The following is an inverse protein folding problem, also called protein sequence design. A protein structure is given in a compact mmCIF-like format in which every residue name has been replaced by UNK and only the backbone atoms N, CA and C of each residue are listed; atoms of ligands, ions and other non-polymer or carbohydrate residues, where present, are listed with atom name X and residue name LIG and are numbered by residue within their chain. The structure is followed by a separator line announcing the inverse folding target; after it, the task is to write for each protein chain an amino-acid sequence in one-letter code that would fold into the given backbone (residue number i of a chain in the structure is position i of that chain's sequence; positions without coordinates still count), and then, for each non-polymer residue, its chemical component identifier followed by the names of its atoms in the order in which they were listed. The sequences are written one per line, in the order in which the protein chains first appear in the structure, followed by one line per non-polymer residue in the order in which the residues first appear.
data_IF_645911269938
#
_entry.id   IF_645911269938
#
_cell.length_a   1.000
_cell.length_b   1.000
_cell.length_c   1.000
_cell.angle_alpha   90.00
_cell.angle_beta   90.00
_cell.angle_gamma   90.00
#
_symmetry.space_group_name_H-M   'P 1'
#
loop_
_entity.id
_entity.type
_entity.pdbx_description
1 polymer ?
#
# COMPACT_ATOMS: atom_id res chain seq x y z
N UNK A 1 -10.11 9.69 3.81
CA UNK A 1 -9.72 8.71 3.23
C UNK A 1 -7.88 8.20 3.71
N UNK A 2 -7.89 6.86 3.74
CA UNK A 2 -6.80 7.04 4.57
C UNK A 2 -5.72 6.99 3.08
N UNK A 3 -3.87 7.70 3.66
CA UNK A 3 -3.52 7.90 3.30
C UNK A 3 -2.76 6.54 2.19
N UNK A 4 -2.61 5.28 2.83
CA UNK A 4 -1.81 4.30 3.03
C UNK A 4 -2.42 3.07 2.25
N UNK A 5 -3.25 3.40 1.44
CA UNK A 5 -3.81 2.33 0.92
C UNK A 5 -4.47 1.94 -0.25
N UNK A 6 -4.04 0.83 -0.73
CA UNK A 6 -4.32 0.81 -2.49
C UNK A 6 -5.26 0.14 -3.34
N UNK A 7 -6.13 0.97 -3.96
CA UNK A 7 -7.65 0.34 -4.48
C UNK A 7 -8.30 1.14 -5.38
N UNK A 8 -9.18 0.53 -6.36
CA UNK A 8 -9.86 0.67 -7.13
C UNK A 8 -11.01 1.07 -6.99
N UNK A 9 -11.88 2.38 -6.66
CA UNK A 9 -13.23 2.67 -6.47
C UNK A 9 -14.15 3.64 -7.07
N UNK A 10 -15.48 3.41 -7.17
CA UNK A 10 -16.25 4.21 -8.10
C UNK A 10 -16.76 4.75 -6.16
N UNK A 11 -16.36 6.18 -6.37
CA UNK A 11 -16.84 6.91 -4.95
C UNK A 11 -18.38 7.06 -5.06
N UNK A 12 -19.21 7.53 -6.54
CA UNK A 12 -20.98 8.28 -6.33
C UNK A 12 -21.08 7.13 -6.01
N UNK A 13 -20.86 5.90 -5.95
CA UNK A 13 -21.71 4.86 -5.65
C UNK A 13 -22.03 4.58 -3.97
N UNK A 14 -20.71 4.59 -3.40
CA UNK A 14 -20.53 4.95 -2.29
C UNK A 14 -21.69 6.07 -1.72
N UNK A 15 -21.36 7.49 -2.43
CA UNK A 15 -22.12 8.37 -2.12
C UNK A 15 -23.72 8.54 -2.25
N UNK A 16 -24.39 7.82 -3.40
CA UNK A 16 -25.60 7.07 -3.58
C UNK A 16 -25.70 6.19 -2.27
N UNK A 17 -25.52 5.33 -2.44
CA UNK A 17 -25.82 4.18 -0.95
C UNK A 17 -25.80 5.47 0.65
N UNK A 18 -24.99 6.14 0.70
CA UNK A 18 -24.73 7.13 2.09
C UNK A 18 -26.27 7.99 2.27
N UNK A 19 -26.48 8.62 1.08
CA UNK A 19 -27.63 9.38 0.77
C UNK A 19 -29.14 8.33 1.11
N UNK A 20 -29.31 7.53 0.23
CA UNK A 20 -30.19 6.39 0.36
C UNK A 20 -30.66 6.03 1.89
N UNK A 21 -29.34 5.79 2.34
CA UNK A 21 -29.51 5.60 3.56
C UNK A 21 -29.58 5.69 4.86
N UNK A 22 -29.76 7.38 4.27
CA UNK A 22 -29.59 8.64 5.19
C UNK A 22 -28.93 8.69 6.63
N UNK A 23 -28.43 8.07 7.19
CA UNK A 23 -27.06 8.27 8.39
C UNK A 23 -26.15 9.32 7.85
N UNK A 24 -25.66 9.86 9.10
CA UNK A 24 -25.10 10.85 9.17
C UNK A 24 -22.97 10.45 8.94
N UNK A 25 -22.53 9.04 9.15
CA UNK A 25 -21.80 8.44 8.85
C UNK A 25 -21.56 7.54 7.46
N UNK A 26 -21.03 6.72 6.67
CA UNK A 26 -21.16 5.80 6.00
C UNK A 26 -19.47 5.33 5.58
N UNK A 27 -18.54 3.85 6.20
CA UNK A 27 -17.98 3.30 6.24
C UNK A 27 -17.64 2.68 5.31
N UNK A 28 -16.70 2.19 4.71
CA UNK A 28 -16.44 1.10 3.49
C UNK A 28 -16.15 0.42 4.07
N UNK A 29 -16.39 -0.88 3.58
CA UNK A 29 -15.78 -2.30 4.50
C UNK A 29 -15.22 -3.16 3.40
N UNK A 30 -14.59 -4.15 3.92
CA UNK A 30 -14.34 -5.22 3.18
C UNK A 30 -14.00 -6.53 3.98
N UNK A 31 -14.36 -7.92 3.46
CA UNK A 31 -14.16 -9.17 3.81
C UNK A 31 -12.98 -9.49 4.13
N UNK A 32 -12.54 -9.90 5.24
CA UNK A 32 -10.94 -9.88 5.15
C UNK A 32 -10.88 -11.45 6.09
N UNK A 33 -9.53 -12.19 5.84
CA UNK A 33 -9.69 -13.28 6.71
C UNK A 33 -9.34 -12.68 8.25
N UNK A 34 -9.79 -12.91 9.40
CA UNK A 34 -10.17 -12.99 10.38
C UNK A 34 -8.90 -12.83 11.52
N UNK A 35 -7.50 -13.95 10.93
CA UNK A 35 -6.57 -13.57 11.31
C UNK A 35 -5.68 -12.00 11.20
N UNK A 36 -5.94 -11.73 9.65
CA UNK A 36 -5.53 -10.48 9.42
C UNK A 36 -6.27 -9.26 9.29
N UNK A 37 -7.61 -9.66 9.93
CA UNK A 37 -8.37 -8.55 10.37
C UNK A 37 -7.88 -7.86 11.97
N UNK A 38 -7.27 -8.57 12.59
CA UNK A 38 -6.57 -7.99 14.16
C UNK A 38 -5.52 -6.33 13.73
N UNK A 39 -5.38 -6.19 12.44
CA UNK A 39 -4.68 -5.01 12.11
C UNK A 39 -4.95 -4.01 11.75
N UNK A 40 -6.85 -3.97 11.91
CA UNK A 40 -8.17 -3.23 11.19
C UNK A 40 -8.92 -2.68 12.25
N UNK A 41 -9.57 -2.00 12.19
CA UNK A 41 -11.01 -1.83 12.25
C UNK A 41 -12.23 -2.43 12.19
N UNK A 42 -12.52 -3.35 13.10
CA UNK A 42 -13.59 -4.41 12.85
C UNK A 42 -15.32 -3.59 13.12
N UNK A 43 -16.17 -4.17 12.52
CA UNK A 43 -17.30 -3.96 12.74
C UNK A 43 -18.10 -4.86 12.51
N UNK A 44 -19.33 -5.15 13.58
CA UNK A 44 -20.32 -5.96 13.00
C UNK A 44 -21.93 -4.82 12.47
N UNK A 45 -22.67 -5.74 12.29
CA UNK A 45 -23.79 -4.90 10.67
C UNK A 45 -24.73 -5.37 11.26
N UNK A 46 -26.09 -4.89 11.04
CA UNK A 46 -27.23 -5.77 10.91
C UNK A 46 -28.14 -5.96 9.00
N UNK A 47 -29.31 -6.18 9.27
CA UNK A 47 -29.77 -6.90 7.97
C UNK A 47 -29.81 -5.80 6.79
N UNK A 48 -29.33 -4.35 7.32
CA UNK A 48 -29.64 -3.44 6.62
C UNK A 48 -28.41 -2.37 6.55
N UNK A 49 -27.18 -3.50 6.97
CA UNK A 49 -26.04 -2.92 6.81
C UNK A 49 -25.81 -1.23 7.98
N UNK A 50 -26.93 -1.20 8.65
CA UNK A 50 -26.14 -0.29 10.10
C UNK A 50 -25.21 -0.77 10.52
N UNK A 51 -24.36 -0.24 11.07
CA UNK A 51 -23.08 -0.79 12.21
C UNK A 51 -23.10 -0.82 13.23
N UNK A 52 -23.71 -1.74 13.91
CA UNK A 52 -24.15 -2.24 14.98
C UNK A 52 -23.07 -2.32 16.89
N UNK A 53 -21.65 -2.39 16.02
CA UNK A 53 -20.78 -2.20 16.85
C UNK A 53 -19.26 -2.46 15.93
N UNK A 54 -18.09 -1.67 16.82
CA UNK A 54 -17.11 -1.49 15.72
C UNK A 54 -16.39 -1.00 16.93
N UNK A 55 -14.96 -2.23 16.78
CA UNK A 55 -13.49 -2.35 17.46
C UNK A 55 -12.60 -2.00 16.83
N UNK A 56 -11.74 -0.99 17.09
CA UNK A 56 -10.54 -0.91 16.80
C UNK A 56 -9.39 -2.00 17.02
N UNK A 57 -8.97 -2.79 15.97
CA UNK A 57 -7.51 -3.54 16.39
C UNK A 57 -8.25 -4.28 17.50
N UNK A 58 -8.87 -5.26 17.28
CA UNK A 58 -9.54 -6.22 18.57
C UNK A 58 -8.67 -7.47 18.27
N UNK A 59 -7.76 -8.05 19.13
CA UNK A 59 -7.35 -9.20 19.59
C UNK A 59 -8.12 -10.54 18.86
N UNK A 60 -9.84 -10.55 19.23
CA UNK A 60 -10.27 -11.19 18.67
C UNK A 60 -11.50 -10.68 18.10
N UNK A 61 -11.12 -10.62 16.77
CA UNK A 61 -12.80 -9.90 15.78
C UNK A 61 -13.35 -10.88 15.63
N UNK A 62 -14.79 -10.16 15.84
CA UNK A 62 -16.09 -10.97 15.84
C UNK A 62 -16.29 -11.21 13.99
N UNK A 63 -16.62 -12.26 14.03
CA UNK A 63 -16.87 -13.48 12.53
C UNK A 63 -18.42 -12.28 11.92
N UNK A 64 -18.08 -12.58 10.84
CA UNK A 64 -19.28 -12.17 9.67
C UNK A 64 -20.30 -13.29 9.73
N UNK A 65 -21.59 -12.72 9.88
CA UNK A 65 -22.56 -13.79 10.37
C UNK A 65 -22.44 -15.17 9.08
N UNK A 66 -22.28 -16.19 9.48
CA UNK A 66 -22.65 -17.47 8.24
C UNK A 66 -21.30 -17.69 7.70
N UNK A 67 -20.29 -16.77 7.79
CA UNK A 67 -18.81 -16.64 7.67
C UNK A 67 -17.72 -16.69 8.74
N UNK A 68 -17.45 -17.80 9.55
CA UNK A 68 -16.37 -17.93 10.76
C UNK A 68 -15.29 -17.82 10.72
N UNK A 69 -14.71 -17.88 9.26
CA UNK A 69 -13.51 -17.41 9.62
C UNK A 69 -13.13 -15.95 8.45
N UNK A 70 -14.16 -15.13 8.47
CA UNK A 70 -14.00 -13.92 8.21
C UNK A 70 -14.50 -12.59 9.15
N UNK A 71 -13.90 -11.65 8.88
CA UNK A 71 -14.51 -10.01 9.58
C UNK A 71 -14.41 -9.10 8.73
N UNK A 72 -15.38 -8.30 8.99
CA UNK A 72 -15.88 -7.06 7.95
C UNK A 72 -14.93 -5.90 8.80
N UNK A 73 -14.09 -5.73 7.68
CA UNK A 73 -12.82 -4.83 8.26
C UNK A 73 -13.39 -3.49 7.77
N UNK A 74 -12.81 -2.06 8.49
CA UNK A 74 -13.11 -0.90 8.55
C UNK A 74 -11.51 -0.31 6.65
N UNK A 75 -12.08 0.17 5.60
CA UNK A 75 -10.92 0.49 5.28
C UNK A 75 -10.70 1.82 5.33
N UNK A 76 -10.98 2.21 6.17
CA UNK A 76 -10.45 4.04 6.30
C UNK A 76 -11.34 4.90 5.67
N UNK A 77 -12.25 4.32 4.99
CA UNK A 77 -12.79 5.27 3.26
C UNK A 77 -14.01 5.23 4.66
N UNK A 78 -14.37 7.40 4.35
CA UNK A 78 -14.97 7.51 5.12
C UNK A 78 -16.42 8.68 4.52
N UNK A 79 -18.01 8.60 4.03
CA UNK A 79 -18.34 9.50 3.79
C UNK A 79 -19.07 9.91 5.09
N UNK A 80 -19.29 11.10 5.61
CA UNK A 80 -19.86 12.39 6.46
C UNK A 80 -20.90 13.35 5.89
N UNK A 81 -21.95 13.60 6.41
CA UNK A 81 -22.60 14.92 6.16
C UNK A 81 -21.52 15.97 7.14
N UNK A 82 -21.33 16.50 6.14
CA UNK A 82 -20.58 17.79 6.31
C UNK A 82 -21.04 18.37 8.09
N UNK A 83 -22.12 18.72 8.45
CA UNK A 83 -22.65 19.04 9.43
C UNK A 83 -22.22 17.90 11.05
N UNK A 84 -22.62 17.56 10.96
CA UNK A 84 -22.28 16.06 11.61
C UNK A 84 -20.96 15.93 11.98
N UNK A 85 -20.05 15.86 10.74
CA UNK A 85 -18.48 15.96 10.91
C UNK A 85 -17.93 17.15 11.55
N UNK A 86 -18.11 18.02 11.73
CA UNK A 86 -17.60 19.47 12.14
C UNK A 86 -18.46 19.48 13.48
N UNK A 87 -19.13 19.01 13.81
CA UNK A 87 -20.09 19.55 15.16
C UNK A 87 -19.03 17.84 16.09
N UNK A 88 -18.75 16.26 15.15
CA UNK A 88 -18.36 16.08 16.25
C UNK A 88 -16.79 15.75 16.13
N UNK A 89 -15.98 16.41 15.46
CA UNK A 89 -14.66 17.20 15.30
C UNK A 89 -14.35 18.08 16.37
N UNK A 90 -15.48 19.20 16.97
CA UNK A 90 -15.61 19.78 17.84
C UNK A 90 -15.55 19.40 19.21
N UNK A 91 -16.30 18.84 19.28
CA UNK A 91 -16.64 17.95 20.37
C UNK A 91 -15.35 16.84 20.58
N UNK A 92 -14.87 16.71 20.49
CA UNK A 92 -13.65 15.47 20.21
C UNK A 92 -12.76 16.37 20.77
N UNK A 93 -12.36 17.76 19.84
CA UNK A 93 -11.07 18.17 20.26
C UNK A 93 -11.55 18.73 21.62
N UNK A 94 -11.92 18.99 22.28
CA UNK A 94 -12.81 19.79 23.99
C UNK A 94 -12.89 18.31 25.07
N UNK A 95 -12.48 17.38 24.54
CA UNK A 95 -12.78 15.92 25.14
C UNK A 95 -10.77 15.63 25.21
N UNK A 96 -10.53 15.77 26.53
CA UNK A 96 -9.42 15.58 27.11
C UNK A 96 -8.65 14.28 26.99
N UNK A 97 -9.95 13.45 27.24
CA UNK A 97 -9.42 11.64 27.08
C UNK A 97 -9.51 10.93 25.82
N UNK A 98 -9.87 11.76 24.83
CA UNK A 98 -10.01 11.54 23.43
C UNK A 98 -8.50 11.23 22.75
N UNK A 99 -8.50 10.36 22.40
CA UNK A 99 -7.18 9.77 21.19
C UNK A 99 -7.12 10.60 20.16
N UNK A 100 -7.67 11.87 19.59
CA UNK A 100 -8.41 11.96 18.15
C UNK A 100 -8.37 10.99 17.00
N UNK A 101 -8.46 10.01 17.02
CA UNK A 101 -8.64 8.54 16.26
C UNK A 101 -9.93 8.77 15.67
N UNK A 102 -10.06 8.75 14.28
CA UNK A 102 -11.32 8.45 14.09
C UNK A 102 -12.11 6.81 14.39
N UNK A 103 -10.92 5.80 14.49
CA UNK A 103 -11.48 4.59 14.82
C UNK A 103 -11.65 4.30 15.80
N UNK A 104 -11.03 5.35 16.85
CA UNK A 104 -11.33 4.97 18.50
C UNK A 104 -12.34 6.08 19.03
N UNK A 105 -12.47 6.99 18.32
CA UNK A 105 -13.34 7.91 19.01
C UNK A 105 -14.42 8.27 18.34
N UNK A 106 -14.55 9.01 16.87
CA UNK A 106 -15.41 9.25 15.95
C UNK A 106 -16.90 8.30 16.09
N UNK A 107 -15.79 7.31 14.87
CA UNK A 107 -16.76 6.48 14.36
C UNK A 107 -17.46 5.62 15.46
N UNK A 108 -16.60 4.85 16.92
CA UNK A 108 -17.50 4.25 17.64
C UNK A 108 -18.49 5.02 18.51
N UNK A 109 -18.43 6.56 18.63
CA UNK A 109 -19.40 7.76 18.81
C UNK A 109 -20.71 7.08 17.77
N UNK A 110 -20.28 7.41 16.42
CA UNK A 110 -21.39 7.49 15.53
C UNK A 110 -22.26 6.13 15.27
N UNK A 111 -21.61 5.13 15.76
CA UNK A 111 -22.30 3.57 15.99
C UNK A 111 -23.40 3.91 17.11
N UNK A 112 -22.75 4.45 18.27
CA UNK A 112 -23.68 4.62 19.65
C UNK A 112 -24.79 5.18 19.63
N UNK A 113 -24.49 6.38 18.37
CA UNK A 113 -25.58 7.14 18.37
C UNK A 113 -26.47 6.75 17.04
N UNK A 114 -26.57 5.38 16.95
CA UNK A 114 -26.99 5.11 15.47
C UNK A 114 -27.01 5.49 14.26
N UNK A 115 -25.87 6.39 14.08
CA UNK A 115 -25.78 7.38 12.85
C UNK A 115 -24.54 7.11 11.83
N UNK A 116 -24.09 5.96 12.15
CA UNK A 116 -22.98 5.23 11.12
C UNK A 116 -23.64 3.95 10.52
N UNK A 117 -23.41 3.89 9.00
CA UNK A 117 -23.74 2.78 8.03
C UNK A 117 -22.73 1.77 7.10
N UNK A 118 -22.69 0.79 7.29
CA UNK A 118 -21.26 -0.10 6.32
C UNK A 118 -21.93 -0.01 4.81
N UNK A 119 -20.92 0.18 3.78
CA UNK A 119 -20.71 0.20 2.32
C UNK A 119 -19.84 -1.04 2.42
N UNK A 120 -20.50 -2.33 1.64
CA UNK A 120 -19.45 -3.28 0.99
C UNK A 120 -18.84 -2.63 -0.05
N UNK A 121 -17.66 -2.57 0.24
CA UNK A 121 -16.24 -2.54 -1.24
C UNK A 121 -16.77 -3.12 -2.62
N UNK A 122 -17.31 -4.41 -2.74
CA UNK A 122 -17.92 -5.06 -3.90
C UNK A 122 -18.72 -4.01 -4.55
N UNK A 123 -19.78 -3.18 -4.02
CA UNK A 123 -20.64 -2.48 -4.31
C UNK A 123 -20.25 -1.15 -5.13
N UNK A 124 -18.98 -1.05 -4.93
CA UNK A 124 -18.10 0.20 -5.73
C UNK A 124 -16.58 -0.15 -6.37
N UNK A 125 -16.32 -1.37 -6.42
CA UNK A 125 -14.72 -1.83 -6.53
C UNK A 125 -14.66 -1.58 -8.06
N UNK A 126 -13.46 -1.19 -9.19
CA UNK A 126 -13.69 -1.16 -10.01
C UNK A 126 -12.44 -1.98 -10.72
N UNK A 127 -12.39 -2.35 -11.88
CA UNK A 127 -11.54 -3.52 -12.39
C UNK A 127 -11.53 -4.99 -11.61
N UNK A 128 -12.33 -5.55 -10.49
CA UNK A 128 -12.12 -6.76 -10.30
C UNK A 128 -12.83 -7.63 -11.58
N UNK A 129 -12.73 -8.36 -11.56
CA UNK A 129 -13.48 -10.00 -12.72
C UNK A 129 -14.48 -10.76 -11.50
N UNK A 130 -15.73 -10.83 -12.82
CA UNK A 130 -16.71 -12.03 -11.76
C UNK A 130 -15.90 -13.14 -11.06
N UNK A 131 -16.22 -13.15 -10.16
CA UNK A 131 -15.99 -13.97 -8.77
C UNK A 131 -13.90 -13.83 -8.46
N UNK A 132 -13.43 -12.81 -8.82
CA UNK A 132 -12.27 -12.60 -7.71
C UNK A 132 -12.79 -11.49 -6.81
N UNK A 133 -11.94 -11.45 -5.85
CA UNK A 133 -12.04 -10.94 -4.61
C UNK A 133 -11.51 -9.32 -4.98
N UNK A 134 -12.39 -8.19 -4.72
CA UNK A 134 -11.72 -6.95 -4.57
C UNK A 134 -10.46 -6.90 -4.53
N UNK A 135 -9.53 -5.92 -4.85
CA UNK A 135 -8.04 -5.72 -4.60
C UNK A 135 -8.31 -4.34 -3.54
N UNK A 136 -7.60 -4.80 -2.68
CA UNK A 136 -7.61 -3.62 -1.45
C UNK A 136 -6.26 -4.12 -0.69
N UNK A 137 -5.49 -3.09 -0.31
CA UNK A 137 -4.01 -3.25 0.31
C UNK A 137 -3.82 -2.14 0.89
N UNK A 138 -3.74 -2.41 2.61
CA UNK A 138 -3.05 -1.80 3.36
C UNK A 138 -1.66 -1.93 3.30
N UNK A 139 -0.31 -0.40 3.10
CA UNK A 139 0.92 -0.44 2.58
C UNK A 139 1.14 0.23 3.94
N UNK A 140 0.82 -0.05 4.91
CA UNK A 140 1.53 0.55 6.18
C UNK A 140 2.89 0.25 6.95
N UNK A 141 3.29 -1.12 6.01
CA UNK A 141 4.27 -1.86 6.96
C UNK A 141 5.05 -1.57 5.71
N UNK A 142 6.68 -1.98 5.64
CA UNK A 142 7.09 -2.35 4.75
C UNK A 142 7.37 -3.44 4.03
N UNK A 143 6.89 -4.62 4.55
CA UNK A 143 6.19 -5.69 4.00
C UNK A 143 5.30 -5.90 2.89
N UNK A 144 3.90 -4.74 3.82
CA UNK A 144 3.14 -4.78 2.81
C UNK A 144 3.32 -3.65 1.46
N UNK A 145 4.42 -2.82 1.74
CA UNK A 145 4.72 -2.07 0.47
C UNK A 145 4.87 -2.32 -0.52
N UNK A 146 6.24 -3.54 -0.13
CA UNK A 146 7.33 -4.29 -1.11
C UNK A 146 6.21 -5.12 -2.13
N UNK A 147 5.44 -6.14 -0.98
CA UNK A 147 4.61 -6.61 -1.72
C UNK A 147 3.25 -6.31 -2.83
N UNK A 148 3.17 -5.06 -2.62
CA UNK A 148 2.26 -4.45 -3.73
C UNK A 148 2.70 -3.46 -4.50
N UNK A 149 3.98 -3.59 -4.37
CA UNK A 149 5.08 -3.35 -5.52
C UNK A 149 5.47 -4.13 -5.77
N UNK A 150 5.87 -5.59 -5.62
CA UNK A 150 5.98 -6.84 -6.62
C UNK A 150 5.22 -7.55 -7.34
N UNK A 151 3.99 -6.89 -6.57
CA UNK A 151 2.34 -7.77 -7.21
C UNK A 151 2.55 -7.03 -8.38
N UNK A 152 2.83 -5.78 -8.91
CA UNK A 152 2.78 -5.17 -10.16
C UNK A 152 3.99 -5.63 -11.34
N UNK A 153 4.67 -6.54 -10.78
CA UNK A 153 5.77 -7.43 -11.48
C UNK A 153 5.46 -8.51 -12.44
N UNK A 154 4.20 -8.98 -11.37
CA UNK A 154 3.69 -10.18 -12.37
C UNK A 154 2.79 -10.06 -13.41
N UNK A 155 2.80 -11.39 -14.23
CA UNK A 155 2.35 -11.20 -16.16
C UNK A 155 0.82 -11.02 -16.19
N UNK A 156 0.15 -11.23 -14.71
CA UNK A 156 -1.25 -10.95 -14.75
C UNK A 156 -1.67 -10.20 -13.31
N UNK A 157 -1.07 -9.27 -12.93
CA UNK A 157 -1.16 -8.33 -11.86
C UNK A 157 -2.69 -8.18 -11.77
N UNK A 158 -2.77 -8.60 -9.95
CA UNK A 158 -4.85 -8.25 -9.29
C UNK A 158 -4.92 -6.74 -9.96
N UNK A 159 -4.28 -5.64 -9.26
CA UNK A 159 -4.06 -4.47 -9.48
C UNK A 159 -3.42 -4.14 -11.05
N UNK A 160 -4.54 -4.35 -12.16
CA UNK A 160 -3.70 -3.24 -13.39
C UNK A 160 -3.79 -2.35 -13.54
N UNK A 161 -2.64 -1.34 -13.68
CA UNK A 161 -2.36 -0.36 -13.64
C UNK A 161 -2.47 0.33 -15.13
N UNK A 162 -2.72 -0.91 -16.32
CA UNK A 162 -2.56 -0.28 -17.71
C UNK A 162 -4.38 -0.12 -17.61
N UNK A 163 -5.19 -0.57 -16.95
CA UNK A 163 -6.83 -0.39 -17.25
C UNK A 163 -7.53 1.28 -17.85
N UNK A 164 -7.24 1.05 -19.28
CA UNK A 164 -7.85 2.66 -19.75
C UNK A 164 -8.99 3.27 -19.35
N UNK A 165 -10.27 2.13 -18.69
CA UNK A 165 -11.72 2.48 -18.60
C UNK A 165 -11.51 3.24 -17.26
N UNK A 166 -11.01 2.60 -16.48
CA UNK A 166 -10.11 3.60 -14.86
C UNK A 166 -8.64 3.50 -14.80
N UNK A 167 -8.49 4.81 -15.50
CA UNK A 167 -7.26 4.94 -15.08
C UNK A 167 -6.42 6.18 -13.84
N UNK A 168 -5.63 5.67 -13.20
CA UNK A 168 -4.79 6.00 -12.53
C UNK A 168 -4.18 7.39 -12.46
N UNK A 169 -4.68 8.39 -12.09
CA UNK A 169 -4.45 9.76 -12.41
C UNK A 169 -3.33 10.24 -11.29
N UNK A 170 -2.03 10.54 -11.63
CA UNK A 170 -0.94 11.03 -10.26
C UNK A 170 -0.18 11.76 -10.95
N UNK A 171 0.60 12.76 -10.42
CA UNK A 171 1.55 13.45 -10.56
C UNK A 171 2.63 12.77 -11.22
N UNK A 172 2.81 12.66 -12.83
CA UNK A 172 4.13 12.12 -13.52
C UNK A 172 5.29 13.33 -13.93
N UNK A 173 6.70 13.31 -13.58
CA UNK A 173 7.06 14.33 -13.58
C UNK A 173 7.19 14.13 -15.35
N UNK A 174 7.96 15.02 -16.51
CA UNK A 174 7.65 14.82 -17.93
C UNK A 174 9.44 14.84 -17.85
N UNK A 175 9.32 13.24 -18.32
CA UNK A 175 11.05 12.75 -18.69
C UNK A 175 11.46 12.07 -19.43
N UNK A 176 12.22 11.92 -19.81
CA UNK A 176 13.13 10.96 -21.38
C UNK A 176 12.41 9.51 -20.72
N UNK A 177 11.69 8.95 -22.46
CA UNK A 177 11.98 7.32 -21.48
C UNK A 177 13.22 6.59 -21.01
N UNK A 178 12.43 5.72 -20.22
CA UNK A 178 13.90 4.73 -19.50
C UNK A 178 14.77 3.92 -20.92
N UNK A 179 16.27 4.36 -20.42
CA UNK A 179 17.10 4.16 -21.71
C UNK A 179 18.02 2.55 -20.90
N UNK A 180 17.98 1.76 -21.99
CA UNK A 180 18.84 0.73 -21.67
C UNK A 180 20.00 0.60 -22.70
N UNK A 181 21.38 -0.07 -22.04
CA UNK A 181 22.54 0.58 -22.67
C UNK A 181 23.63 -0.32 -22.87
N UNK A 182 24.23 -0.98 -23.66
CA UNK A 182 25.09 -1.57 -23.50
C UNK A 182 24.80 -3.14 -23.76
N UNK A 183 24.93 -3.99 -25.09
CA UNK A 183 24.60 -5.45 -25.54
C UNK A 183 25.76 -6.37 -25.40
N UNK A 184 26.65 -6.43 -24.84
CA UNK A 184 27.98 -7.27 -24.83
C UNK A 184 27.59 -8.33 -23.87
N UNK A 185 27.97 -9.28 -24.17
CA UNK A 185 27.52 -10.63 -23.44
C UNK A 185 27.97 -10.49 -21.75
N UNK A 186 28.44 -9.49 -21.64
CA UNK A 186 28.98 -9.61 -20.11
C UNK A 186 28.48 -8.76 -19.52
N UNK A 187 27.87 -7.11 -20.40
CA UNK A 187 27.49 -5.88 -20.23
C UNK A 187 26.28 -6.07 -20.70
N UNK A 188 25.18 -6.26 -20.35
CA UNK A 188 23.71 -5.56 -20.70
C UNK A 188 22.72 -5.24 -19.94
N UNK A 189 22.26 -4.10 -20.32
CA UNK A 189 21.18 -3.70 -19.57
C UNK A 189 20.29 -4.18 -19.69
N UNK A 190 19.39 -4.79 -19.13
CA UNK A 190 17.75 -5.32 -19.38
C UNK A 190 17.30 -5.34 -18.04
N UNK A 191 15.93 -5.47 -18.35
CA UNK A 191 14.80 -5.50 -17.34
C UNK A 191 14.13 -6.49 -18.07
N UNK A 192 13.68 -7.60 -16.67
CA UNK A 192 12.41 -8.80 -17.30
C UNK A 192 11.70 -8.69 -16.17
N UNK A 193 10.00 -9.16 -16.21
CA UNK A 193 9.57 -9.04 -15.16
C UNK A 193 9.38 -7.62 -14.32
N UNK A 194 9.32 -6.43 -14.87
CA UNK A 194 9.83 -5.74 -14.25
C UNK A 194 9.26 -3.57 -14.44
N UNK A 195 8.49 -2.84 -13.41
CA UNK A 195 8.54 -1.72 -14.23
C UNK A 195 9.39 -1.05 -14.11
N UNK A 196 10.12 0.29 -15.26
CA UNK A 196 10.90 1.01 -15.09
C UNK A 196 10.59 2.03 -15.44
N UNK A 197 10.28 3.53 -14.76
CA UNK A 197 9.93 4.54 -15.03
C UNK A 197 10.78 5.77 -16.03
N UNK A 198 10.37 6.22 -16.51
CA UNK A 198 10.84 7.53 -17.42
C UNK A 198 12.38 8.29 -16.39
N UNK A 199 13.29 8.21 -17.09
CA UNK A 199 14.21 9.34 -16.63
C UNK A 199 15.33 8.03 -16.54
N UNK A 200 15.53 6.56 -16.07
CA UNK A 200 15.91 5.92 -15.73
C UNK A 200 16.57 5.66 -16.67
N UNK A 201 17.98 4.99 -16.63
CA UNK A 201 19.56 4.57 -17.60
C UNK A 201 19.71 2.86 -16.82
N UNK A 202 19.49 2.09 -17.63
CA UNK A 202 19.75 0.72 -17.31
C UNK A 202 21.20 0.07 -17.77
N UNK A 203 22.23 0.10 -17.30
CA UNK A 203 23.56 -0.45 -17.87
C UNK A 203 23.81 -1.90 -17.01
N UNK A 204 22.90 -2.14 -16.13
CA UNK A 204 22.62 -3.89 -15.50
C UNK A 204 21.74 -4.88 -15.37
N UNK A 205 21.06 -5.60 -14.62
CA UNK A 205 20.32 -6.57 -14.60
C UNK A 205 19.29 -6.04 -14.13
N UNK A 206 17.91 -5.70 -14.19
CA UNK A 206 16.83 -5.66 -13.25
C UNK A 206 15.69 -7.05 -13.86
N UNK A 207 15.51 -7.75 -12.24
CA UNK A 207 14.71 -8.41 -12.55
C UNK A 207 13.57 -8.50 -11.30
N UNK A 208 12.44 -8.77 -11.90
CA UNK A 208 10.98 -8.81 -10.75
C UNK A 208 10.88 -7.63 -9.89
N UNK A 209 11.22 -6.75 -10.31
CA UNK A 209 11.54 -5.22 -9.70
C UNK A 209 10.96 -3.82 -10.13
N UNK A 210 10.42 -2.93 -9.01
CA UNK A 210 10.17 -1.64 -9.69
C UNK A 210 10.97 -0.36 -9.13
N UNK A 211 11.60 0.16 -10.70
CA UNK A 211 12.45 1.17 -10.82
C UNK A 211 11.00 2.98 -10.91
N UNK A 212 11.22 3.41 -9.92
CA UNK A 212 10.68 4.74 -9.58
C UNK A 212 11.56 5.77 -10.75
N UNK A 213 11.21 7.02 -11.29
CA UNK A 213 12.22 7.92 -12.24
C UNK A 213 13.37 8.21 -11.86
N UNK A 214 13.52 8.18 -12.69
CA UNK A 214 15.27 8.93 -12.73
C UNK A 214 16.42 7.99 -11.99
N UNK A 215 15.88 6.56 -11.97
CA UNK A 215 16.99 5.64 -11.40
C UNK A 215 18.02 5.30 -12.05
N UNK A 216 19.12 5.29 -11.85
CA UNK A 216 20.38 4.67 -12.28
C UNK A 216 20.85 3.41 -11.79
N UNK A 217 21.23 2.55 -12.45
CA UNK A 217 21.36 1.00 -12.33
C UNK A 217 22.94 1.06 -13.56
N UNK A 218 24.19 1.40 -12.70
CA UNK A 218 25.43 1.04 -13.45
C UNK A 218 25.73 -0.28 -13.77
N UNK A 219 26.93 -0.82 -15.06
CA UNK A 219 26.72 -2.06 -15.44
C UNK A 219 27.60 -3.09 -14.55
N UNK A 220 27.16 -4.24 -14.62
CA UNK A 220 27.80 -5.51 -14.03
C UNK A 220 26.78 -5.57 -12.42
N UNK A 221 25.78 -4.88 -12.31
CA UNK A 221 25.27 -4.99 -11.22
C UNK A 221 23.68 -5.56 -11.70
N UNK A 222 23.21 -6.24 -10.49
CA UNK A 222 22.03 -6.83 -10.74
C UNK A 222 21.42 -6.44 -9.46
N UNK A 223 19.43 -6.32 -9.87
CA UNK A 223 18.59 -5.98 -9.07
C UNK A 223 17.62 -7.10 -9.30
N UNK A 224 17.51 -7.61 -8.07
CA UNK A 224 16.20 -8.77 -7.97
C UNK A 224 14.98 -8.56 -6.92
N UNK A 225 13.74 -9.05 -7.57
CA UNK A 225 12.95 -8.56 -5.90
C UNK A 225 12.98 -7.25 -5.38
N UNK A 226 12.83 -6.26 -6.14
CA UNK A 226 13.48 -5.05 -5.11
C UNK A 226 12.35 -3.88 -5.96
N UNK A 227 12.31 -2.66 -4.84
CA UNK A 227 11.72 -1.37 -5.03
C UNK A 227 12.80 -0.44 -4.75
N UNK A 228 12.86 0.42 -6.05
CA UNK A 228 13.97 1.57 -5.87
C UNK A 228 13.08 2.99 -5.96
N UNK A 229 13.36 3.72 -5.08
CA UNK A 229 13.04 5.02 -4.99
C UNK A 229 13.18 5.79 -6.34
N UNK A 230 12.48 6.99 -5.88
CA UNK A 230 12.87 8.05 -7.44
C UNK A 230 14.57 8.71 -7.10
N UNK A 231 15.17 8.46 -8.04
CA UNK A 231 16.64 9.52 -7.83
C UNK A 231 17.62 8.47 -7.13
N UNK A 232 17.12 7.06 -7.14
CA UNK A 232 18.03 5.91 -6.38
C UNK A 232 19.25 5.75 -7.62
N UNK A 233 20.80 6.09 -7.49
CA UNK A 233 21.70 5.28 -8.26
C UNK A 233 22.70 4.55 -7.77
N UNK A 234 22.55 3.13 -8.40
CA UNK A 234 22.99 1.99 -8.11
C UNK A 234 24.34 1.82 -8.35
N UNK A 235 25.84 1.82 -7.80
CA UNK A 235 26.86 1.48 -8.38
C UNK A 235 26.93 0.30 -9.08
N UNK A 236 28.35 0.19 -9.41
CA UNK A 236 28.66 -1.39 -10.63
C UNK A 236 29.18 -2.44 -9.34
N UNK A 237 28.44 -3.04 -10.00
CA UNK A 237 28.97 -4.90 -9.67
C UNK A 237 28.01 -4.86 -8.13
N UNK A 238 27.00 -4.03 -7.89
CA UNK A 238 26.18 -4.02 -7.05
C UNK A 238 25.58 -5.19 -7.37
N UNK A 239 24.70 -5.99 -5.88
CA UNK A 239 24.05 -7.19 -5.94
C UNK A 239 23.07 -6.72 -4.89
N UNK A 240 21.62 -6.75 -5.28
CA UNK A 240 20.46 -6.54 -4.23
C UNK A 240 19.31 -7.43 -4.77
N UNK A 241 18.83 -7.85 -3.40
CA UNK A 241 17.71 -8.94 -3.37
C UNK A 241 16.63 -8.59 -2.69
N UNK A 242 15.27 -8.37 -2.87
CA UNK A 242 14.44 -8.23 -1.96
C UNK A 242 14.89 -7.12 -0.61
N UNK A 243 14.87 -5.69 -1.86
CA UNK A 243 15.68 -4.65 -0.81
C UNK A 243 14.45 -3.38 -1.57
N UNK A 244 14.14 -2.64 -0.29
CA UNK A 244 13.66 -1.35 -0.08
C UNK A 244 14.24 -0.21 -0.07
N UNK A 245 14.70 0.89 -1.61
CA UNK A 245 15.90 1.68 -1.28
C UNK A 245 15.13 3.20 -1.40
N UNK A 246 15.19 3.84 -0.28
CA UNK A 246 14.57 5.24 -0.49
C UNK A 246 14.97 6.15 -1.23
N UNK A 247 14.90 6.84 -1.69
CA UNK A 247 14.98 8.19 -2.28
C UNK A 247 16.21 8.58 -2.43
N UNK A 248 16.75 9.04 -3.65
CA UNK A 248 17.88 9.59 -3.60
C UNK A 248 19.15 9.07 -3.22
N UNK A 249 19.14 7.80 -2.66
CA UNK A 249 20.21 6.92 -2.36
C UNK A 249 21.13 6.97 -2.94
N UNK A 250 22.54 6.33 -3.03
CA UNK A 250 23.52 5.95 -3.96
C UNK A 250 24.29 5.04 -3.24
N UNK A 251 23.87 3.78 -4.10
CA UNK A 251 24.59 2.30 -3.75
C UNK A 251 25.95 2.39 -3.85
N UNK A 252 27.16 2.68 -3.37
CA UNK A 252 28.61 2.30 -3.62
C UNK A 252 28.72 1.00 -4.41
N UNK A 253 29.61 0.95 -5.56
CA UNK A 253 30.21 -0.11 -6.04
C UNK A 253 30.64 -1.23 -5.28
N UNK A 254 29.95 -2.62 -5.47
CA UNK A 254 30.56 -3.91 -5.15
C UNK A 254 29.65 -4.36 -3.84
N UNK A 255 28.20 -3.02 -3.75
CA UNK A 255 27.72 -3.17 -2.20
C UNK A 255 26.32 -4.50 -2.31
N UNK A 256 26.69 -5.82 -1.38
CA UNK A 256 25.51 -6.98 -1.89
C UNK A 256 24.78 -6.68 -0.50
N UNK A 257 23.33 -6.48 -0.61
CA UNK A 257 22.13 -6.19 0.40
C UNK A 257 21.01 -7.53 0.11
N UNK A 258 20.69 -8.05 1.27
CA UNK A 258 19.40 -8.91 0.69
C UNK A 258 19.81 -10.55 0.60
N UNK A 259 21.08 -10.65 0.54
CA UNK A 259 21.97 -11.85 0.24
C UNK A 259 22.15 -12.66 1.88
N UNK A 260 22.53 -11.46 2.49
CA UNK A 260 23.28 -12.05 3.84
C UNK A 260 22.07 -11.37 5.22
N UNK A 261 21.65 -12.21 5.41
CA UNK A 261 20.71 -11.71 6.65
C UNK A 261 21.28 -10.74 8.08
N UNK A 262 22.64 -11.59 8.21
CA UNK A 262 23.07 -11.16 9.81
C UNK A 262 24.13 -10.00 8.95
N UNK A 263 25.12 -10.00 8.23
CA UNK A 263 25.49 -8.56 7.63
C UNK A 263 24.46 -7.62 7.10
N UNK A 264 23.29 -8.17 7.05
CA UNK A 264 22.02 -6.64 6.65
C UNK A 264 21.68 -5.76 8.08
N UNK A 265 21.05 -6.63 8.65
CA UNK A 265 20.61 -6.90 10.21
C UNK A 265 21.92 -5.47 10.76
N UNK A 266 23.21 -5.88 10.24
CA UNK A 266 24.07 -4.78 11.42
C UNK A 266 23.66 -3.19 10.39
N UNK A 267 23.50 -3.06 9.46
CA UNK A 267 23.67 -2.16 8.69
C UNK A 267 22.41 -1.53 7.95
N UNK A 268 20.94 -1.81 8.42
CA UNK A 268 20.11 -1.42 7.61
C UNK A 268 19.14 -2.07 8.44
N UNK A 269 17.93 -1.27 8.22
CA UNK A 269 16.50 -2.14 8.76
C UNK A 269 16.15 -3.30 8.11
N UNK A 270 15.93 -4.39 8.68
CA UNK A 270 15.47 -5.95 8.20
C UNK A 270 13.91 -6.27 8.42
N UNK A 271 13.27 -6.22 7.98
CA UNK A 271 12.06 -7.57 8.54
C UNK A 271 12.41 -8.70 8.80
N UNK A 272 10.62 -8.79 9.51
CA UNK A 272 11.25 -10.44 10.23
C UNK A 272 10.69 -11.25 8.81
N UNK A 273 9.90 -11.22 7.79
CA UNK A 273 9.80 -11.82 6.42
C UNK A 273 11.18 -11.53 5.27
N UNK A 274 12.39 -10.64 5.94
CA UNK A 274 13.52 -10.63 5.19
C UNK A 274 13.42 -9.48 3.94
N UNK A 275 12.55 -8.52 4.25
CA UNK A 275 12.86 -7.25 3.61
C UNK A 275 13.75 -6.54 4.28
N UNK A 276 15.03 -5.50 3.09
CA UNK A 276 15.70 -5.03 3.80
C UNK A 276 15.35 -3.67 3.48
N UNK A 277 15.17 -2.64 4.05
CA UNK A 277 15.23 -0.98 3.96
C UNK A 277 16.33 -0.61 3.53
N UNK A 278 16.74 0.44 3.04
CA UNK A 278 18.12 1.20 3.22
C UNK A 278 17.62 2.44 3.09
N UNK A 279 18.13 3.26 3.80
CA UNK A 279 17.82 5.12 3.90
C UNK A 279 19.59 5.97 3.80
N UNK A 280 19.30 6.95 3.06
CA UNK A 280 20.08 7.81 3.02
C UNK A 280 21.07 7.88 4.51
N UNK A 281 20.04 7.84 5.60
CA UNK A 281 20.81 8.19 6.46
C UNK A 281 21.66 6.57 6.98
N UNK A 282 21.42 5.57 7.13
CA UNK A 282 22.07 4.52 7.54
C UNK A 282 23.13 4.12 6.10
N UNK A 283 23.03 4.63 4.71
CA UNK A 283 24.23 4.48 4.13
C UNK A 283 25.10 5.24 4.71
N UNK A 284 24.57 6.78 5.43
CA UNK A 284 25.84 7.47 5.80
C UNK A 284 27.08 7.21 7.11
N UNK A 285 25.83 6.17 7.88
CA UNK A 285 26.36 5.76 9.18
C UNK A 285 27.04 4.56 8.86
N UNK A 286 27.67 3.89 7.63
CA UNK A 286 28.31 2.84 7.75
C UNK A 286 29.53 3.27 7.66
N UNK A 287 31.04 2.89 8.30
CA UNK A 287 32.33 2.96 8.40
C UNK A 287 32.92 2.89 7.16
N UNK A 288 33.86 3.67 6.70
CA UNK A 288 34.76 3.63 5.57
C UNK A 288 35.24 2.47 4.87
#
# INVERSE_FOLDING_TARGET
LAGDHIYKMNYALMLADHVAKGRACTVACIEVPREEAKGFGVMAVDADWNITDFVEKPADPPSVPGKPGHSLASMGIYIFNAKYLFDELERDMADPNSSHDFGKDIIPRAVRMAQAAAHPFELSCVGTQPGQAPYWRDVGTIDSYWDANIDLTATDPLLNLYDRNWPVWTYQPQLAPAKFVHNEPERRGNAIESLISGGSIISGQVLRSVLFSSVRVHSYSLVEWSVLLPEVEIGRHVRLNRVVIDRGCRIPDGMVIGHDAEADAKRFFRTDSGITLVTAAMLAALPE
#
